data_IF_699218036169
#
_entry.id   IF_699218036169
#
_cell.length_a   1.000
_cell.length_b   1.000
_cell.length_c   1.000
_cell.angle_alpha   90.00
_cell.angle_beta   90.00
_cell.angle_gamma   90.00
#
_symmetry.space_group_name_H-M   'P 1'
#
loop_
_entity.id
_entity.type
_entity.pdbx_description
1 polymer ?
#
# COMPACT_ATOMS: atom_id res chain seq x y z
N UNK A 1 3.70 76.29 33.18
CA UNK A 1 4.29 75.14 32.85
C UNK A 1 3.62 73.51 32.81
N UNK A 2 3.72 72.82 32.32
CA UNK A 2 3.36 71.60 32.33
C UNK A 2 3.95 70.61 31.34
N UNK A 3 4.96 69.61 32.37
CA UNK A 3 6.13 68.55 31.76
C UNK A 3 5.33 67.61 30.87
N UNK A 4 6.59 67.43 29.94
CA UNK A 4 6.25 66.39 29.36
C UNK A 4 6.31 64.86 29.85
N UNK A 5 5.76 64.06 29.49
CA UNK A 5 6.04 62.71 29.86
C UNK A 5 5.47 61.57 27.85
N UNK A 6 6.34 61.60 26.83
CA UNK A 6 5.90 60.78 25.65
C UNK A 6 5.88 59.33 26.48
N UNK A 7 5.00 58.22 26.00
CA UNK A 7 5.10 57.17 26.10
C UNK A 7 6.16 56.12 25.31
N UNK A 8 7.11 55.85 25.76
CA UNK A 8 7.93 54.77 24.99
C UNK A 8 7.24 53.17 24.71
N UNK A 9 7.03 53.19 24.13
CA UNK A 9 5.98 52.09 23.44
C UNK A 9 5.94 51.36 22.22
N UNK A 10 7.54 51.74 21.77
CA UNK A 10 7.66 51.37 20.54
C UNK A 10 9.36 50.21 20.15
N UNK A 11 9.71 49.75 21.23
CA UNK A 11 11.09 49.29 21.12
C UNK A 11 10.65 47.52 21.41
N UNK A 12 10.06 46.86 22.14
CA UNK A 12 9.65 45.90 22.87
C UNK A 12 9.10 45.02 21.66
N UNK A 13 8.20 45.27 20.55
CA UNK A 13 7.44 44.62 20.01
C UNK A 13 8.29 44.22 18.68
N UNK A 14 9.35 45.37 18.68
CA UNK A 14 10.04 45.09 17.33
C UNK A 14 11.16 43.75 17.60
N UNK A 15 11.69 43.62 18.82
CA UNK A 15 12.26 42.88 18.97
C UNK A 15 11.66 41.14 19.40
N UNK A 16 10.22 41.23 19.79
CA UNK A 16 9.63 39.72 20.07
C UNK A 16 9.79 39.49 18.47
N UNK A 17 9.37 40.17 17.58
CA UNK A 17 8.66 39.77 16.25
C UNK A 17 10.06 39.19 15.41
N UNK A 18 10.96 39.91 15.63
CA UNK A 18 12.27 39.79 15.23
C UNK A 18 12.92 37.95 15.67
N UNK A 19 13.18 37.88 16.84
CA UNK A 19 13.73 36.80 17.71
C UNK A 19 12.76 35.59 17.21
N UNK A 20 11.07 35.86 16.96
CA UNK A 20 10.11 34.82 16.98
C UNK A 20 10.79 34.26 15.47
N UNK A 21 11.15 35.90 14.35
CA UNK A 21 11.18 35.32 12.67
C UNK A 21 12.55 34.30 12.95
N UNK A 22 13.30 34.89 13.82
CA UNK A 22 15.00 33.74 13.55
C UNK A 22 14.48 32.34 13.90
N UNK A 23 13.85 32.68 15.17
CA UNK A 23 13.17 31.41 15.70
C UNK A 23 12.45 30.47 15.12
N UNK A 24 11.85 30.56 14.01
CA UNK A 24 10.79 29.97 12.60
C UNK A 24 11.78 29.81 11.76
N UNK A 25 12.57 30.61 11.53
CA UNK A 25 13.47 30.55 9.94
C UNK A 25 14.79 29.40 10.58
N UNK A 26 14.94 29.02 11.77
CA UNK A 26 15.83 27.96 11.99
C UNK A 26 14.94 26.60 12.52
N UNK A 27 13.94 27.01 13.00
CA UNK A 27 12.81 25.76 12.66
C UNK A 27 12.56 25.60 11.36
N UNK A 28 12.50 26.03 10.42
CA UNK A 28 12.01 26.10 8.96
C UNK A 28 13.68 25.34 8.24
N UNK A 29 14.88 25.72 8.98
CA UNK A 29 16.41 25.47 8.19
C UNK A 29 16.11 23.42 8.56
N UNK A 30 15.57 23.36 10.13
CA UNK A 30 15.86 22.24 10.53
C UNK A 30 14.67 21.07 10.04
N UNK A 31 13.90 21.62 9.72
CA UNK A 31 13.07 20.28 8.73
C UNK A 31 13.02 20.38 7.23
N UNK A 32 13.94 21.66 6.47
CA UNK A 32 14.47 21.09 5.53
C UNK A 32 15.73 20.21 4.82
N UNK A 33 16.32 20.19 6.31
CA UNK A 33 17.40 19.33 6.62
C UNK A 33 17.00 17.87 6.79
N UNK A 34 15.92 17.84 7.62
CA UNK A 34 15.11 16.67 7.45
C UNK A 34 14.52 16.05 6.53
N UNK A 35 13.71 16.73 5.46
CA UNK A 35 13.46 16.36 4.05
C UNK A 35 14.40 15.86 3.52
N UNK A 36 15.71 16.90 3.02
CA UNK A 36 16.51 16.61 2.50
C UNK A 36 17.16 15.08 2.91
N UNK A 37 17.47 14.89 3.51
CA UNK A 37 18.25 13.98 4.55
C UNK A 37 17.59 12.18 4.60
N UNK A 38 15.76 12.72 4.42
CA UNK A 38 15.00 11.24 3.94
C UNK A 38 14.78 11.25 2.60
N UNK A 39 14.78 12.70 1.97
CA UNK A 39 14.84 12.23 0.57
C UNK A 39 16.28 11.41 -0.11
N UNK A 40 17.27 11.84 0.34
CA UNK A 40 18.24 10.77 -0.27
C UNK A 40 18.61 9.71 0.77
N UNK A 41 17.98 8.90 2.03
CA UNK A 41 18.02 7.87 1.95
C UNK A 41 17.33 7.25 1.24
N UNK A 42 15.58 7.72 1.08
CA UNK A 42 14.58 6.85 0.28
C UNK A 42 15.09 6.84 -1.66
N UNK A 43 16.39 7.59 -1.72
CA UNK A 43 17.04 7.07 -3.13
C UNK A 43 18.03 5.98 -2.94
N UNK A 44 18.99 6.23 -1.51
CA UNK A 44 19.91 5.15 -1.68
C UNK A 44 19.28 3.88 -1.22
N UNK A 45 17.77 3.79 -0.48
CA UNK A 45 17.61 2.75 -0.29
C UNK A 45 16.44 1.94 -1.59
N UNK A 46 16.06 3.06 -2.61
CA UNK A 46 15.19 2.77 -3.33
C UNK A 46 16.34 2.05 -4.67
N UNK A 47 16.25 0.70 -4.92
CA UNK A 47 17.24 0.07 -5.66
C UNK A 47 16.43 0.42 -7.14
N UNK A 48 17.19 0.56 -8.14
CA UNK A 48 16.66 0.49 -9.86
C UNK A 48 15.71 -0.68 -10.30
N UNK A 49 16.22 -2.02 -9.36
CA UNK A 49 14.90 -3.19 -9.56
C UNK A 49 13.51 -2.70 -8.37
N UNK A 50 13.50 -1.77 -7.79
CA UNK A 50 12.51 -1.57 -7.34
C UNK A 50 11.25 -0.63 -7.79
N UNK A 51 11.89 0.26 -8.86
CA UNK A 51 11.44 1.00 -9.92
C UNK A 51 10.95 0.26 -10.98
N UNK A 52 11.61 -0.90 -11.43
CA UNK A 52 11.17 -1.58 -12.69
C UNK A 52 10.44 -2.52 -11.97
N UNK A 53 10.23 -2.92 -10.44
CA UNK A 53 9.04 -3.95 -10.02
C UNK A 53 8.07 -3.10 -9.92
N UNK A 54 7.98 -1.76 -9.36
CA UNK A 54 6.69 -0.76 -9.17
C UNK A 54 5.98 -0.66 -10.56
N UNK A 55 6.82 -0.25 -11.67
CA UNK A 55 6.36 -0.16 -13.26
C UNK A 55 5.40 -1.54 -13.85
N UNK A 56 6.08 -2.64 -13.50
CA UNK A 56 5.74 -3.94 -13.79
C UNK A 56 4.45 -4.27 -12.91
N UNK A 57 4.37 -3.84 -11.65
CA UNK A 57 3.18 -4.52 -10.73
C UNK A 57 2.34 -3.33 -11.02
N UNK A 58 2.53 -1.92 -11.26
CA UNK A 58 1.10 -1.40 -11.58
C UNK A 58 0.69 -1.68 -13.26
N UNK A 59 1.33 -2.11 -13.90
CA UNK A 59 0.68 -2.96 -15.08
C UNK A 59 -0.32 -3.88 -15.20
N UNK A 60 0.41 -4.93 -14.08
CA UNK A 60 -0.54 -5.98 -13.87
C UNK A 60 -1.64 -5.74 -13.18
N UNK A 61 -1.37 -5.01 -12.22
CA UNK A 61 -2.58 -4.23 -11.20
C UNK A 61 -3.59 -3.63 -12.17
N UNK A 62 -3.17 -2.36 -12.96
CA UNK A 62 -4.43 -2.27 -14.15
C UNK A 62 -4.68 -3.37 -14.91
N UNK A 63 -4.41 -4.31 -15.26
CA UNK A 63 -4.72 -4.88 -16.38
C UNK A 63 -5.56 -5.84 -15.64
N UNK A 64 -5.61 -6.47 -14.61
CA UNK A 64 -6.25 -7.00 -13.70
C UNK A 64 -7.61 -6.28 -13.69
N UNK A 65 -7.38 -5.03 -13.27
CA UNK A 65 -8.82 -3.82 -13.06
C UNK A 65 -9.09 -3.86 -14.39
N UNK A 66 -8.39 -3.78 -15.57
CA UNK A 66 -9.29 -2.83 -16.48
C UNK A 66 -10.07 -4.59 -17.14
N UNK A 67 -9.55 -5.77 -16.87
CA UNK A 67 -10.34 -7.17 -16.97
C UNK A 67 -11.60 -7.42 -16.33
N UNK A 68 -11.57 -6.81 -14.87
CA UNK A 68 -12.15 -6.70 -14.01
C UNK A 68 -14.06 -7.15 -14.37
N UNK A 69 -14.66 -7.93 -14.10
CA UNK A 69 -15.77 -7.77 -14.69
C UNK A 69 -17.26 -8.03 -13.22
N UNK A 70 -16.49 -7.84 -11.93
CA UNK A 70 -17.58 -7.62 -10.80
C UNK A 70 -16.49 -6.74 -9.63
N UNK A 71 -16.88 -6.13 -8.54
CA UNK A 71 -15.91 -5.53 -8.02
C UNK A 71 -17.15 -5.80 -6.41
N UNK A 72 -16.51 -6.28 -5.51
CA UNK A 72 -17.54 -6.81 -3.71
C UNK A 72 -16.55 -5.72 -2.79
N UNK A 73 -17.74 -5.16 -2.30
CA UNK A 73 -17.18 -3.84 -1.23
C UNK A 73 -17.36 -5.24 0.29
N UNK A 74 -16.38 -4.85 0.60
CA UNK A 74 -16.26 -5.25 2.02
C UNK A 74 -16.41 -4.20 3.16
N UNK A 75 -17.08 -4.83 4.58
CA UNK A 75 -17.39 -4.35 5.51
C UNK A 75 -16.13 -3.87 5.97
N UNK A 76 -16.05 -2.46 6.51
CA UNK A 76 -14.82 -2.30 7.12
C UNK A 76 -13.41 -2.03 6.19
N UNK A 77 -12.40 -2.40 6.89
CA UNK A 77 -10.84 -2.51 6.16
C UNK A 77 -10.08 -3.65 6.48
N UNK A 78 -10.56 -4.58 6.99
CA UNK A 78 -9.92 -5.96 7.02
C UNK A 78 -10.76 -6.86 6.32
N UNK A 79 -9.98 -7.65 5.92
CA UNK A 79 -10.49 -8.94 4.88
C UNK A 79 -10.43 -10.44 5.91
N UNK A 80 -11.05 -11.45 6.07
CA UNK A 80 -11.10 -12.38 6.56
C UNK A 80 -10.30 -13.73 6.17
N UNK A 81 -9.75 -15.08 6.52
CA UNK A 81 -9.49 -15.81 5.81
C UNK A 81 -9.91 -16.48 4.80
N UNK A 82 -11.75 -16.45 5.29
CA UNK A 82 -12.67 -17.13 4.07
C UNK A 82 -12.44 -16.40 2.99
N UNK A 83 -12.58 -15.27 2.75
CA UNK A 83 -12.22 -13.92 1.36
C UNK A 83 -11.01 -14.57 1.17
N UNK A 84 -10.06 -14.76 1.96
CA UNK A 84 -8.57 -14.72 0.92
C UNK A 84 -8.32 -15.85 0.68
N UNK A 85 -9.09 -17.13 1.17
CA UNK A 85 -9.70 -18.76 0.83
C UNK A 85 -9.98 -18.82 -0.93
N UNK A 86 -11.21 -18.33 -0.26
CA UNK A 86 -11.93 -18.28 -2.25
C UNK A 86 -11.01 -17.72 -2.96
N UNK A 87 -10.72 -16.38 -2.88
CA UNK A 87 -9.69 -15.76 -3.79
C UNK A 87 -7.99 -16.84 -4.24
N UNK A 88 -7.92 -17.30 -3.33
CA UNK A 88 -7.06 -18.03 -3.46
C UNK A 88 -7.06 -19.46 -4.36
N UNK A 89 -8.66 -20.17 -4.20
CA UNK A 89 -9.00 -21.08 -4.70
C UNK A 89 -8.95 -21.09 -6.20
N UNK A 90 -9.64 -19.23 -6.35
CA UNK A 90 -9.78 -18.95 -8.11
C UNK A 90 -8.21 -18.77 -8.15
N UNK A 91 -7.54 -18.17 -8.32
CA UNK A 91 -6.54 -18.01 -8.37
C UNK A 91 -5.77 -19.45 -9.23
N UNK A 92 -5.84 -20.52 -8.05
CA UNK A 92 -5.34 -21.92 -8.69
C UNK A 92 -6.10 -22.55 -9.55
N UNK A 93 -7.21 -22.56 -9.43
CA UNK A 93 -8.38 -23.22 -10.21
C UNK A 93 -8.11 -22.52 -11.83
N UNK A 94 -7.95 -21.36 -11.79
CA UNK A 94 -7.57 -20.63 -12.74
C UNK A 94 -6.00 -20.52 -13.74
N UNK A 95 -5.29 -20.90 -12.98
CA UNK A 95 -3.71 -21.12 -13.39
C UNK A 95 -3.85 -22.49 -13.99
N UNK A 96 -4.57 -23.69 -13.17
CA UNK A 96 -4.74 -24.86 -13.57
C UNK A 96 -5.42 -25.09 -14.85
N UNK A 97 -6.27 -24.37 -15.31
CA UNK A 97 -7.53 -24.39 -16.35
C UNK A 97 -6.47 -23.60 -17.45
N UNK A 98 -5.72 -23.11 -17.27
CA UNK A 98 -4.96 -22.40 -18.44
C UNK A 98 -3.72 -23.32 -18.81
N UNK A 99 -2.72 -24.14 -17.35
CA UNK A 99 -1.98 -24.67 -18.32
C UNK A 99 -2.44 -26.09 -18.74
N UNK A 100 -4.22 -26.78 -18.50
CA UNK A 100 -4.44 -27.54 -19.00
C UNK A 100 -5.22 -27.72 -20.87
N UNK A 101 -4.28 -26.60 -21.04
CA UNK A 101 -4.44 -26.05 -22.92
C UNK A 101 -6.06 -25.63 -23.16
N UNK A 102 -6.80 -25.05 -22.11
CA UNK A 102 -8.25 -24.51 -22.82
C UNK A 102 -8.89 -24.59 -23.58
N UNK A 103 -9.51 -26.10 -23.88
CA UNK A 103 -10.27 -26.12 -24.40
C UNK A 103 -11.58 -24.76 -24.54
N UNK A 104 -11.68 -24.46 -26.05
CA UNK A 104 -12.90 -23.40 -26.25
C UNK A 104 -14.30 -24.40 -25.80
N UNK A 105 -14.83 -24.58 -24.92
CA UNK A 105 -15.78 -24.07 -24.57
C UNK A 105 -16.85 -22.72 -23.26
N UNK A 106 -17.41 -22.47 -24.35
CA UNK A 106 -17.45 -21.21 -23.48
C UNK A 106 -18.90 -21.51 -22.93
N UNK A 107 -18.94 -22.28 -21.17
CA UNK A 107 -19.44 -21.90 -20.41
C UNK A 107 -19.52 -20.89 -19.57
N UNK A 108 -20.59 -20.35 -19.73
CA UNK A 108 -20.57 -19.07 -18.79
C UNK A 108 -20.58 -19.51 -17.22
N UNK A 109 -19.12 -19.54 -16.84
CA UNK A 109 -19.39 -20.00 -14.96
C UNK A 109 -18.65 -18.82 -14.83
N UNK A 110 -19.27 -18.96 -13.40
CA UNK A 110 -18.82 -17.64 -12.67
C UNK A 110 -17.71 -17.97 -12.08
N UNK A 111 -16.42 -18.88 -13.05
CA UNK A 111 -15.36 -19.20 -12.69
C UNK A 111 -14.35 -17.87 -13.84
N UNK A 112 -15.40 -17.55 -15.03
CA UNK A 112 -15.13 -16.99 -15.55
C UNK A 112 -14.85 -14.69 -15.06
N UNK A 113 -15.40 -14.83 -14.09
CA UNK A 113 -16.00 -13.80 -13.56
C UNK A 113 -14.70 -13.45 -12.83
N UNK A 114 -13.97 -12.09 -13.18
CA UNK A 114 -12.43 -11.81 -13.23
C UNK A 114 -13.08 -10.67 -11.64
N UNK A 115 -13.18 -10.79 -10.66
CA UNK A 115 -13.69 -10.53 -9.12
C UNK A 115 -13.06 -9.55 -8.66
N UNK A 116 -12.91 -8.52 -8.21
CA UNK A 116 -12.11 -7.42 -7.50
C UNK A 116 -12.65 -7.32 -6.16
N UNK A 117 -11.95 -7.74 -5.04
CA UNK A 117 -12.41 -7.57 -3.26
C UNK A 117 -12.26 -5.82 -3.45
N UNK A 118 -12.84 -4.81 -2.75
CA UNK A 118 -12.27 -3.42 -1.91
C UNK A 118 -13.04 -3.62 -0.14
N UNK A 119 -11.55 -3.67 -0.08
CA UNK A 119 -11.69 -3.23 1.59
C UNK A 119 -11.02 -1.88 2.21
N UNK A 120 -11.64 -0.75 2.48
CA UNK A 120 -11.12 0.64 2.81
C UNK A 120 -10.18 0.97 1.75
N UNK A 121 -8.96 1.36 1.60
CA UNK A 121 -8.56 1.77 0.71
C UNK A 121 -7.63 0.60 0.10
N UNK A 122 -7.78 -0.45 0.49
CA UNK A 122 -6.96 -1.29 -0.11
C UNK A 122 -8.43 -2.32 -1.31
N UNK A 123 -7.42 -2.83 -2.24
CA UNK A 123 -7.81 -3.97 -3.71
C UNK A 123 -6.94 -4.84 -3.66
N UNK A 124 -8.24 -6.21 -3.33
CA UNK A 124 -7.86 -7.67 -3.67
C UNK A 124 -7.90 -8.32 -5.03
N UNK A 125 -6.99 -8.64 -5.95
CA UNK A 125 -7.56 -8.92 -7.51
C UNK A 125 -6.86 -10.48 -7.58
N UNK A 126 -7.33 -10.97 -8.18
CA UNK A 126 -6.43 -12.06 -9.04
C UNK A 126 -5.47 -11.72 -10.32
N UNK A 127 -4.08 -12.01 -9.96
CA UNK A 127 -3.27 -12.05 -10.74
C UNK A 127 -3.03 -13.19 -11.39
N UNK A 128 -2.41 -13.13 -12.73
CA UNK A 128 -1.97 -14.40 -13.28
C UNK A 128 -1.18 -15.49 -12.72
N UNK A 129 -1.39 -16.44 -12.96
CA UNK A 129 -0.15 -17.68 -12.33
C UNK A 129 -0.46 -17.62 -10.90
N UNK A 130 -1.51 -18.32 -10.53
CA UNK A 130 -1.99 -18.78 -9.01
C UNK A 130 -1.08 -17.48 -7.87
N UNK A 131 -1.44 -16.09 -8.68
CA UNK A 131 -1.15 -14.90 -7.56
C UNK A 131 -2.21 -14.18 -7.29
N UNK A 132 -2.33 -13.95 -6.09
CA UNK A 132 -3.44 -12.62 -5.43
C UNK A 132 -2.48 -11.50 -5.18
N UNK A 133 -3.41 -10.10 -6.28
CA UNK A 133 -2.32 -8.90 -5.86
C UNK A 133 -3.36 -8.05 -4.70
N UNK A 134 -2.48 -7.43 -3.63
CA UNK A 134 -3.50 -6.22 -3.28
C UNK A 134 -2.71 -5.21 -3.14
N UNK A 135 -3.39 -4.27 -3.79
CA UNK A 135 -3.20 -2.48 -3.78
C UNK A 135 -3.58 -2.07 -2.41
N UNK A 136 -2.54 -1.25 -2.20
CA UNK A 136 -3.08 -0.44 -1.13
C UNK A 136 -3.10 1.29 -1.60
N UNK A 137 -3.93 1.99 -1.28
CA UNK A 137 -3.92 3.70 -1.82
C UNK A 137 -3.62 4.04 -0.39
N UNK A 138 -2.88 5.18 -0.48
CA UNK A 138 -2.96 5.86 0.82
C UNK A 138 -3.38 6.86 0.10
N UNK A 139 -4.07 7.89 1.13
CA UNK A 139 -4.35 9.51 1.12
C UNK A 139 -4.13 10.68 2.30
N UNK A 140 -3.80 11.39 2.16
CA UNK A 140 -3.10 12.70 2.61
C UNK A 140 -4.57 13.50 2.60
N UNK A 141 -5.25 14.45 3.38
CA UNK A 141 -6.37 14.91 3.80
C UNK A 141 -7.41 15.12 2.32
N UNK A 142 -7.35 13.66 2.05
CA UNK A 142 -8.63 13.26 1.14
C UNK A 142 -8.39 13.00 -0.29
N UNK A 143 -7.10 13.25 -0.44
CA UNK A 143 -6.14 13.18 -1.70
C UNK A 143 -5.24 11.63 -2.35
N UNK A 144 -5.44 10.93 -2.82
CA UNK A 144 -4.96 9.24 -3.20
C UNK A 144 -3.57 10.23 -3.22
N UNK A 145 -2.36 9.51 -3.22
CA UNK A 145 -1.45 9.98 -2.69
C UNK A 145 -0.24 8.98 -3.35
N UNK A 146 0.24 7.88 -2.92
CA UNK A 146 1.02 6.94 -3.61
C UNK A 146 0.12 5.61 -3.27
N UNK A 147 0.07 4.46 -4.23
CA UNK A 147 0.40 3.56 -4.25
C UNK A 147 0.90 2.16 -4.02
N UNK A 148 0.85 1.05 -3.09
CA UNK A 148 1.84 0.45 -2.82
C UNK A 148 0.97 -1.09 -3.42
N UNK A 149 1.67 -1.77 -3.49
CA UNK A 149 1.49 -3.53 -4.15
C UNK A 149 2.20 -4.55 -3.05
N UNK A 150 1.48 -5.18 -2.67
CA UNK A 150 1.67 -6.76 -2.80
C UNK A 150 1.84 -7.70 -3.00
N UNK A 151 2.10 -8.53 -3.98
CA UNK A 151 1.62 -10.27 -4.37
C UNK A 151 1.94 -11.16 -3.48
N UNK A 152 0.94 -11.98 -2.99
CA UNK A 152 1.23 -13.10 -3.01
C UNK A 152 1.17 -14.50 -3.20
N UNK A 153 1.49 -15.40 -3.23
CA UNK A 153 1.70 -16.54 -3.96
C UNK A 153 1.31 -17.87 -2.74
N UNK A 154 1.00 -18.96 -3.56
CA UNK A 154 1.36 -20.44 -2.88
C UNK A 154 1.60 -21.66 -3.71
N UNK A 155 2.19 -22.36 -3.83
CA UNK A 155 2.31 -24.04 -4.69
C UNK A 155 1.28 -24.66 -4.51
N UNK A 156 0.60 -24.31 -3.51
CA UNK A 156 -0.57 -25.26 -3.81
C UNK A 156 -1.73 -24.74 -3.24
N UNK A 157 -2.48 -24.82 -2.82
CA UNK A 157 -4.04 -24.67 -2.06
C UNK A 157 -3.80 -25.12 -0.28
N UNK A 158 -2.93 -25.89 -0.15
CA UNK A 158 -2.67 -26.70 1.29
C UNK A 158 -1.52 -25.91 1.61
N UNK A 159 -0.12 -25.45 0.71
CA UNK A 159 0.70 -24.91 1.46
C UNK A 159 0.56 -23.60 2.21
N UNK A 160 1.86 -23.08 2.55
CA UNK A 160 1.80 -21.95 3.18
C UNK A 160 1.69 -20.38 2.22
N UNK A 161 0.81 -19.41 2.16
CA UNK A 161 0.94 -17.99 1.42
C UNK A 161 2.07 -17.46 2.10
N UNK A 162 2.85 -17.20 0.96
CA UNK A 162 3.76 -16.19 1.21
C UNK A 162 4.25 -14.58 0.47
N UNK A 163 4.84 -13.87 0.63
CA UNK A 163 4.34 -12.47 0.32
C UNK A 163 5.79 -12.77 -1.32
N UNK A 164 5.44 -12.70 -2.60
CA UNK A 164 6.46 -13.08 -3.57
C UNK A 164 7.21 -12.04 -3.64
N UNK A 165 6.45 -10.82 -3.95
CA UNK A 165 6.92 -9.17 -5.11
C UNK A 165 6.05 -8.18 -4.04
N UNK A 166 6.79 -7.52 -3.52
CA UNK A 166 6.34 -5.69 -3.15
C UNK A 166 7.06 -4.54 -3.43
N UNK A 167 5.90 -3.50 -3.76
CA UNK A 167 6.45 -2.18 -3.17
C UNK A 167 6.72 -1.61 -2.14
N UNK A 168 5.96 -2.32 -0.99
CA UNK A 168 6.02 -1.49 0.05
C UNK A 168 7.13 -0.94 0.73
N UNK A 169 7.58 0.16 1.46
CA UNK A 169 8.28 1.17 2.13
C UNK A 169 9.32 -0.26 2.95
N UNK A 170 10.35 0.11 2.81
CA UNK A 170 11.56 -0.84 3.80
C UNK A 170 10.84 -0.65 4.83
N UNK A 171 10.51 0.44 5.98
CA UNK A 171 10.38 0.93 7.38
C UNK A 171 9.17 -0.06 7.94
N UNK A 172 8.43 -0.46 6.61
CA UNK A 172 7.65 -1.43 7.00
C UNK A 172 7.68 -2.91 7.16
N UNK A 173 7.60 -3.70 7.94
CA UNK A 173 8.19 -4.68 8.19
C UNK A 173 7.40 -5.92 7.64
N UNK A 174 7.66 -5.65 6.26
CA UNK A 174 6.43 -6.79 5.48
C UNK A 174 6.69 -8.01 6.19
N UNK A 175 8.08 -8.82 6.25
CA UNK A 175 8.90 -9.60 6.61
C UNK A 175 8.13 -10.58 7.93
N UNK A 176 7.88 -9.48 8.43
CA UNK A 176 7.08 -10.15 10.12
C UNK A 176 5.63 -10.10 9.96
N UNK A 177 4.89 -9.25 9.49
CA UNK A 177 3.74 -9.21 9.00
C UNK A 177 3.47 -10.89 8.04
N UNK A 178 4.10 -10.92 7.02
CA UNK A 178 4.16 -12.53 6.41
C UNK A 178 4.05 -13.55 7.59
N UNK A 179 4.67 -13.70 8.85
CA UNK A 179 5.52 -14.48 9.31
C UNK A 179 4.03 -14.51 10.24
N UNK A 180 3.36 -13.20 10.57
CA UNK A 180 2.65 -13.10 12.22
C UNK A 180 0.95 -13.56 11.31
N UNK A 181 0.89 -13.09 10.27
CA UNK A 181 -0.60 -13.06 9.69
C UNK A 181 -0.94 -14.16 8.33
N UNK A 182 0.09 -14.55 7.86
CA UNK A 182 0.37 -15.91 6.78
C UNK A 182 0.52 -16.89 6.88
N UNK A 183 0.83 -17.31 8.32
CA UNK A 183 2.05 -18.36 9.07
C UNK A 183 1.08 -19.27 9.19
N UNK A 184 0.27 -19.32 9.34
CA UNK A 184 -0.78 -20.51 10.06
C UNK A 184 -1.74 -20.90 9.34
N UNK A 185 -1.32 -22.50 9.55
CA UNK A 185 -1.67 -23.57 9.09
C UNK A 185 -2.99 -23.13 9.63
N UNK A 186 -4.17 -23.49 9.34
CA UNK A 186 -5.34 -23.19 10.02
C UNK A 186 -5.65 -24.44 10.82
N UNK A 187 -4.62 -25.55 10.72
CA UNK A 187 -4.88 -26.58 11.43
C UNK A 187 -4.13 -26.76 12.94
N UNK A 188 -4.04 -25.93 13.40
CA UNK A 188 -2.61 -25.03 15.00
C UNK A 188 -3.53 -24.21 16.22
N UNK A 189 -4.59 -23.27 15.30
CA UNK A 189 -4.69 -22.28 16.18
C UNK A 189 -6.43 -22.81 16.74
N UNK A 190 -6.62 -24.24 17.14
CA UNK A 190 -7.61 -24.86 17.75
C UNK A 190 -6.78 -25.94 18.52
N UNK A 191 -5.71 -25.86 20.10
CA UNK A 191 -5.82 -26.47 20.82
C UNK A 191 -6.06 -25.47 22.11
#
# INVERSE_FOLDING_TARGET
MVDQVPYSTTMVDTNFVHDEDIQIDSIKARFRNVVKRHAELTERLSRDSDKMIFERLQREFDAAHASQTQEIYLEGEDWNDGVLATIRERVHMEADRKASGGSSMQIDSPLLEKVTYRAGSKVICCLEGARIGIQYETSFAGEPCEFYHCVLESKSFLEKMTVQEHTIPFFLPIREAENDLLSSNAMVRNL
#
